data_IF_887632506079
#
_entry.id   IF_887632506079
#
_cell.length_a   1.000
_cell.length_b   1.000
_cell.length_c   1.000
_cell.angle_alpha   90.00
_cell.angle_beta   90.00
_cell.angle_gamma   90.00
#
_symmetry.space_group_name_H-M   'P 1'
#
loop_
_entity.id
_entity.type
_entity.pdbx_description
1 polymer ?
#
# COMPACT_ATOMS: atom_id res chain seq x y z
N UNK A 1 0.95 43.15 -4.81
CA UNK A 1 0.28 42.07 -5.53
C UNK A 1 1.19 40.78 -6.15
N UNK A 2 1.55 39.76 -5.33
CA UNK A 2 2.45 39.08 -5.47
C UNK A 2 2.11 38.20 -6.05
N UNK A 3 2.32 37.99 -7.72
CA UNK A 3 2.41 37.16 -8.65
C UNK A 3 2.99 35.66 -8.37
N UNK A 4 1.51 34.78 -7.53
CA UNK A 4 2.25 33.55 -7.44
C UNK A 4 2.65 33.18 -8.87
N UNK A 5 3.98 32.77 -9.26
CA UNK A 5 4.17 31.97 -10.61
C UNK A 5 4.09 30.52 -9.96
N UNK A 6 3.08 29.99 -11.53
CA UNK A 6 2.44 28.81 -10.60
C UNK A 6 3.90 27.70 -10.87
N UNK A 7 3.68 26.95 -9.33
CA UNK A 7 4.41 25.52 -9.46
C UNK A 7 3.93 24.95 -10.09
N UNK A 8 5.27 23.83 -11.04
CA UNK A 8 4.84 23.03 -11.68
C UNK A 8 4.07 21.93 -10.65
N UNK A 9 2.45 21.56 -11.05
CA UNK A 9 2.23 20.64 -10.43
C UNK A 9 3.15 19.31 -10.55
N UNK A 10 2.80 18.37 -9.20
CA UNK A 10 3.60 16.91 -9.21
C UNK A 10 2.91 16.27 -10.29
N UNK A 11 3.87 15.35 -10.84
CA UNK A 11 3.26 14.66 -12.05
C UNK A 11 2.74 13.85 -11.22
N UNK A 12 1.40 13.35 -11.43
CA UNK A 12 0.47 12.06 -10.89
C UNK A 12 0.89 10.74 -10.86
N UNK A 13 0.77 10.16 -9.89
CA UNK A 13 1.27 8.75 -9.54
C UNK A 13 1.26 7.99 -11.38
N UNK A 14 -0.32 8.23 -11.78
CA UNK A 14 -1.00 7.47 -12.77
C UNK A 14 0.05 7.54 -14.25
N UNK A 15 0.32 8.74 -13.89
CA UNK A 15 1.51 9.21 -15.86
C UNK A 15 2.45 8.15 -15.32
N UNK A 16 3.31 8.05 -14.48
CA UNK A 16 4.33 7.10 -13.97
C UNK A 16 4.19 5.96 -14.20
N UNK A 17 2.63 5.46 -14.06
CA UNK A 17 2.35 3.79 -14.25
C UNK A 17 2.18 3.90 -15.74
N UNK A 18 1.37 4.95 -16.63
CA UNK A 18 1.46 4.87 -17.60
C UNK A 18 2.91 5.06 -18.57
N UNK A 19 3.64 5.54 -18.15
CA UNK A 19 4.93 5.57 -18.56
C UNK A 19 5.58 4.20 -18.48
N UNK A 20 5.96 3.65 -17.36
CA UNK A 20 5.90 2.32 -17.33
C UNK A 20 5.67 0.97 -17.61
N UNK A 21 4.08 1.10 -18.13
CA UNK A 21 3.39 0.70 -19.27
C UNK A 21 3.88 0.51 -20.28
N UNK A 22 4.47 1.57 -20.91
CA UNK A 22 4.42 2.06 -22.46
C UNK A 22 6.17 0.95 -22.44
N UNK A 23 6.66 1.26 -21.64
CA UNK A 23 8.54 0.57 -21.36
C UNK A 23 8.82 -0.66 -21.04
N UNK A 24 8.05 -1.55 -20.20
CA UNK A 24 7.66 -2.79 -20.06
C UNK A 24 6.55 -3.55 -20.15
N UNK A 25 5.55 -3.02 -20.79
CA UNK A 25 4.48 -4.11 -20.95
C UNK A 25 4.53 -3.37 -22.95
N UNK A 26 4.84 -2.41 -22.91
CA UNK A 26 4.62 -1.91 -24.20
C UNK A 26 3.59 -1.60 -24.70
N UNK A 27 2.44 -1.59 -24.03
CA UNK A 27 1.16 -0.44 -24.10
C UNK A 27 0.70 0.46 -23.62
N UNK A 28 0.25 1.48 -24.70
CA UNK A 28 0.08 3.12 -24.52
C UNK A 28 -1.38 2.91 -25.02
N UNK A 29 -1.78 4.21 -24.18
CA UNK A 29 -3.50 4.64 -24.00
C UNK A 29 -3.39 6.16 -24.97
N UNK A 30 -3.99 6.32 -25.11
CA UNK A 30 -4.00 7.86 -26.14
C UNK A 30 -5.12 8.74 -24.82
N UNK A 31 -5.77 8.48 -23.95
CA UNK A 31 -6.68 8.75 -23.10
C UNK A 31 -6.81 7.82 -21.76
N UNK A 32 -7.00 8.61 -20.39
CA UNK A 32 -8.08 7.58 -19.45
C UNK A 32 -9.03 6.56 -20.08
N UNK A 33 -9.74 6.69 -20.73
CA UNK A 33 -10.85 6.10 -21.10
C UNK A 33 -10.61 4.49 -22.15
N UNK A 34 -9.38 5.00 -22.82
CA UNK A 34 -8.72 3.44 -23.21
C UNK A 34 -8.04 2.82 -21.97
N UNK A 35 -7.67 3.59 -21.25
CA UNK A 35 -6.82 2.75 -20.13
C UNK A 35 -7.39 1.85 -19.05
N UNK A 36 -8.99 2.85 -18.78
CA UNK A 36 -9.91 2.35 -18.20
C UNK A 36 -10.60 1.53 -18.86
N UNK A 37 -10.43 1.34 -20.38
CA UNK A 37 -11.72 0.56 -21.22
C UNK A 37 -10.78 -0.93 -20.66
N UNK A 38 -9.01 -0.78 -20.85
CA UNK A 38 -8.39 -1.73 -20.49
C UNK A 38 -8.32 -2.75 -19.37
N UNK A 39 -8.46 -1.67 -18.80
CA UNK A 39 -7.76 -2.50 -16.96
C UNK A 39 -9.62 -3.24 -16.55
N UNK A 40 -10.71 -3.03 -17.39
CA UNK A 40 -11.96 -3.57 -17.38
C UNK A 40 -11.98 -4.78 -18.41
N UNK A 41 -11.38 -4.94 -19.23
CA UNK A 41 -11.35 -5.90 -20.26
C UNK A 41 -10.49 -7.07 -20.28
N UNK A 42 -9.22 -6.83 -19.81
CA UNK A 42 -7.86 -7.62 -19.36
C UNK A 42 -7.50 -7.39 -18.13
N UNK A 43 -8.59 -8.28 -17.36
CA UNK A 43 -8.30 -8.20 -15.51
C UNK A 43 -6.92 -8.77 -15.44
N UNK A 44 -6.59 -9.66 -15.94
CA UNK A 44 -4.99 -10.73 -15.97
C UNK A 44 -4.05 -9.92 -16.14
N UNK A 45 -3.96 -9.25 -17.30
CA UNK A 45 -2.51 -8.28 -17.60
C UNK A 45 -2.79 -6.39 -16.70
N UNK A 46 -4.16 -6.90 -16.65
CA UNK A 46 -4.10 -5.34 -15.58
C UNK A 46 -3.61 -5.89 -14.38
N UNK A 47 -4.00 -6.35 -13.68
CA UNK A 47 -3.82 -7.06 -12.39
C UNK A 47 -2.31 -7.62 -12.08
N UNK A 48 -1.98 -8.06 -12.56
CA UNK A 48 -0.66 -8.13 -12.75
C UNK A 48 0.41 -7.22 -13.14
N UNK A 49 -0.09 -6.23 -14.26
CA UNK A 49 0.86 -5.10 -14.11
C UNK A 49 0.47 -4.08 -12.67
N UNK A 50 -0.08 -3.90 -12.31
CA UNK A 50 -0.48 -3.13 -11.03
C UNK A 50 0.25 -4.29 -9.95
N UNK A 51 0.36 -5.55 -9.27
CA UNK A 51 1.22 -6.11 -8.67
C UNK A 51 2.65 -5.85 -9.01
N UNK A 52 3.04 -6.06 -10.36
CA UNK A 52 4.32 -5.53 -10.59
C UNK A 52 5.04 -4.21 -10.85
N UNK A 53 4.38 -3.17 -11.00
CA UNK A 53 4.36 -1.58 -10.68
C UNK A 53 4.61 -1.37 -9.57
N UNK A 54 4.00 -1.94 -8.62
CA UNK A 54 4.03 -1.53 -7.04
C UNK A 54 4.96 -2.31 -6.33
N UNK A 55 5.81 -3.66 -7.32
CA UNK A 55 6.29 -4.51 -6.43
C UNK A 55 5.89 -4.92 -4.82
N UNK A 56 4.46 -5.60 -5.38
CA UNK A 56 4.26 -6.72 -4.85
C UNK A 56 4.54 -8.14 -4.37
N UNK A 57 5.66 -7.78 -3.32
CA UNK A 57 6.11 -9.27 -2.98
C UNK A 57 5.47 -10.63 -2.60
N UNK A 58 5.63 -11.72 -3.03
CA UNK A 58 5.08 -12.86 -2.40
C UNK A 58 6.18 -14.24 -2.03
N UNK A 59 6.31 -14.79 -1.31
CA UNK A 59 7.21 -15.77 -1.04
C UNK A 59 6.81 -16.93 -2.18
N UNK A 60 5.91 -16.88 -2.25
CA UNK A 60 5.13 -18.14 -3.82
C UNK A 60 5.07 -17.81 -4.69
N UNK A 61 5.12 -18.23 -5.78
CA UNK A 61 4.15 -17.47 -6.76
C UNK A 61 2.47 -17.86 -7.02
N UNK A 62 2.10 -17.03 -7.44
CA UNK A 62 0.71 -16.88 -7.59
C UNK A 62 0.53 -18.05 -9.18
N UNK A 63 -0.18 -19.23 -9.05
CA UNK A 63 -0.43 -19.68 -10.49
C UNK A 63 -1.98 -19.29 -11.74
N UNK A 64 -2.06 -18.31 -10.96
CA UNK A 64 -3.11 -17.23 -12.06
C UNK A 64 -3.28 -15.99 -11.53
N UNK A 65 -3.52 -15.00 -12.16
CA UNK A 65 -3.81 -13.54 -11.90
C UNK A 65 -5.53 -13.79 -11.33
N UNK A 66 -6.56 -14.46 -12.02
CA UNK A 66 -7.79 -14.47 -11.92
C UNK A 66 -8.52 -15.94 -12.05
N UNK A 67 -8.45 -17.04 -10.87
CA UNK A 67 -8.83 -18.16 -11.40
C UNK A 67 -10.19 -18.78 -11.44
N UNK A 68 -11.22 -17.57 -10.57
CA UNK A 68 -12.68 -17.79 -11.22
C UNK A 68 -13.22 -16.44 -10.88
N UNK A 69 -13.82 -16.07 -11.64
CA UNK A 69 -14.83 -14.74 -12.09
C UNK A 69 -16.28 -14.67 -11.13
N UNK A 70 -16.40 -16.00 -10.81
CA UNK A 70 -17.81 -16.20 -10.23
C UNK A 70 -18.08 -14.71 -8.94
N UNK A 71 -19.20 -14.47 -8.86
CA UNK A 71 -19.56 -13.69 -7.71
C UNK A 71 -20.49 -14.09 -7.27
N UNK A 72 -20.57 -13.77 -5.44
CA UNK A 72 -19.27 -13.96 -4.45
C UNK A 72 -18.87 -15.31 -5.03
N UNK A 73 -17.13 -14.83 -4.71
CA UNK A 73 -16.44 -15.98 -4.40
C UNK A 73 -15.45 -16.03 -5.70
N UNK A 74 -14.93 -14.74 -6.40
CA UNK A 74 -13.73 -14.89 -7.06
C UNK A 74 -12.57 -15.30 -6.37
N UNK A 75 -11.63 -15.70 -7.03
CA UNK A 75 -10.43 -16.42 -6.70
C UNK A 75 -9.10 -14.95 -7.13
N UNK A 76 -8.42 -14.78 -6.85
CA UNK A 76 -7.06 -13.85 -6.94
C UNK A 76 -5.88 -14.39 -6.38
N UNK A 77 -5.03 -14.52 -7.74
CA UNK A 77 -3.61 -14.93 -7.17
C UNK A 77 -3.64 -15.98 -6.59
N UNK A 78 -4.15 -17.52 -6.63
CA UNK A 78 -4.19 -18.56 -5.86
C UNK A 78 -3.00 -19.00 -5.89
N UNK A 79 -2.07 -19.77 -4.71
CA UNK A 79 -0.79 -20.09 -4.26
C UNK A 79 0.21 -18.62 -3.94
N UNK A 80 -0.28 -17.23 -3.97
CA UNK A 80 0.45 -16.06 -3.70
C UNK A 80 0.28 -15.59 -2.36
N UNK A 81 1.18 -15.36 -1.42
CA UNK A 81 0.95 -15.30 -0.07
C UNK A 81 1.18 -13.86 -0.18
N UNK A 82 0.52 -13.00 1.30
CA UNK A 82 1.64 -11.62 1.80
C UNK A 82 0.85 -11.55 2.84
N UNK A 83 2.10 -10.23 2.99
CA UNK A 83 1.54 -9.98 4.43
C UNK A 83 1.58 -8.76 4.56
N UNK A 84 0.84 -8.00 4.82
CA UNK A 84 0.28 -6.67 4.55
C UNK A 84 1.33 -5.72 5.53
N UNK A 85 1.44 -6.12 6.79
CA UNK A 85 2.19 -4.69 7.62
C UNK A 85 3.68 -5.44 6.89
N UNK A 86 4.46 -6.30 6.48
CA UNK A 86 5.72 -6.31 5.60
C UNK A 86 5.07 -5.43 4.24
N UNK A 87 4.44 -5.48 3.71
CA UNK A 87 4.50 -4.73 2.29
C UNK A 87 4.56 -3.32 2.32
N UNK A 88 3.71 -2.59 3.93
CA UNK A 88 4.21 -1.57 4.05
C UNK A 88 5.27 -0.97 4.40
N UNK A 89 6.08 -1.63 5.16
CA UNK A 89 7.46 -1.81 6.01
C UNK A 89 8.44 -1.73 5.30
N UNK A 90 8.28 -2.49 4.01
CA UNK A 90 9.37 -2.45 2.81
C UNK A 90 9.96 -1.25 2.54
N UNK A 91 9.23 -0.22 3.02
CA UNK A 91 9.70 1.11 2.33
C UNK A 91 10.07 1.97 3.26
N UNK A 92 10.48 1.04 4.92
CA UNK A 92 10.72 2.30 6.46
C UNK A 92 12.17 1.87 5.87
N UNK A 93 13.14 2.05 5.52
CA UNK A 93 14.78 2.01 5.61
C UNK A 93 14.49 3.52 4.72
N UNK A 94 14.43 3.52 3.59
CA UNK A 94 14.32 4.27 2.11
C UNK A 94 13.58 5.63 3.13
N UNK A 95 12.27 5.75 3.48
CA UNK A 95 11.49 7.03 4.00
C UNK A 95 12.79 7.15 5.17
N UNK A 96 12.52 6.41 5.47
CA UNK A 96 13.37 7.13 6.93
C UNK A 96 14.69 7.74 6.92
N UNK A 97 15.74 7.18 5.72
CA UNK A 97 16.53 8.06 5.34
C UNK A 97 16.46 9.29 4.58
N UNK A 98 15.46 9.20 3.69
CA UNK A 98 14.81 10.45 3.01
C UNK A 98 14.18 11.31 4.31
N UNK A 99 14.04 10.83 5.27
CA UNK A 99 13.90 12.16 6.62
C UNK A 99 12.05 12.02 6.62
N UNK A 100 11.21 11.22 5.76
CA UNK A 100 10.09 11.28 5.95
C UNK A 100 9.60 10.92 7.38
N UNK A 101 8.49 11.49 7.94
CA UNK A 101 7.98 10.50 8.43
C UNK A 101 7.09 9.39 8.58
N UNK A 102 6.45 8.44 9.26
CA UNK A 102 5.82 7.63 9.06
C UNK A 102 3.88 7.70 9.19
N UNK A 103 3.80 8.34 10.19
CA UNK A 103 2.62 8.83 11.20
C UNK A 103 2.91 10.21 11.21
N UNK A 104 2.42 11.52 10.83
CA UNK A 104 1.87 12.79 11.59
C UNK A 104 0.79 12.64 12.47
N UNK A 105 0.81 13.35 13.94
CA UNK A 105 -0.07 13.08 14.41
C UNK A 105 -0.67 13.99 15.21
N UNK A 106 -2.22 14.86 14.94
CA UNK A 106 -2.02 15.60 16.15
C UNK A 106 -3.47 15.98 16.46
N UNK A 107 -4.24 16.18 17.58
CA UNK A 107 -5.57 16.46 17.97
C UNK A 107 -5.45 17.52 18.27
N UNK A 108 -6.68 18.00 18.85
CA UNK A 108 -7.18 19.81 19.57
C UNK A 108 -6.67 20.04 20.63
N UNK A 109 -6.06 19.41 21.25
CA UNK A 109 -4.95 20.26 22.58
C UNK A 109 -3.88 20.28 22.16
N UNK A 110 -3.39 19.74 21.19
CA UNK A 110 -1.78 19.54 20.85
C UNK A 110 -1.50 21.15 20.32
N UNK A 111 -0.70 21.49 20.88
CA UNK A 111 -0.06 22.85 20.41
C UNK A 111 0.53 22.78 19.03
N UNK A 112 1.15 21.30 18.54
CA UNK A 112 1.87 21.25 17.31
C UNK A 112 1.17 19.35 16.51
N UNK A 113 1.94 19.08 15.57
CA UNK A 113 1.67 18.20 15.44
C UNK A 113 2.95 17.14 16.04
N UNK A 114 2.96 15.80 15.97
CA UNK A 114 3.91 15.00 16.53
C UNK A 114 3.92 14.02 15.28
N UNK A 115 5.43 13.78 15.31
CA UNK A 115 5.78 12.59 13.99
C UNK A 115 6.21 11.42 14.91
N UNK A 116 6.28 10.42 13.95
CA UNK A 116 6.72 9.22 14.37
C UNK A 116 7.36 8.37 13.11
N UNK A 117 8.66 8.53 13.11
CA UNK A 117 9.12 7.34 12.14
C UNK A 117 9.09 5.93 11.91
N UNK A 118 9.85 5.54 10.84
CA UNK A 118 9.63 4.78 10.06
C UNK A 118 10.09 3.27 11.04
N UNK A 119 11.14 3.91 11.25
CA UNK A 119 11.93 2.98 12.68
C UNK A 119 11.03 2.83 14.01
N UNK A 120 10.62 4.05 14.23
CA UNK A 120 10.20 3.41 16.03
C UNK A 120 8.58 3.06 15.43
N UNK A 121 8.03 3.42 14.27
CA UNK A 121 6.62 2.39 13.80
C UNK A 121 6.93 1.20 13.66
N UNK A 122 7.66 0.98 13.05
CA UNK A 122 8.66 -0.95 12.76
C UNK A 122 8.57 -1.51 14.31
N UNK A 123 9.27 -0.61 15.27
CA UNK A 123 10.11 -0.98 16.53
C UNK A 123 8.45 -1.52 17.25
N UNK A 124 7.33 -0.47 16.99
CA UNK A 124 6.03 -0.36 17.79
C UNK A 124 5.28 -1.53 17.50
N UNK A 125 5.07 -1.79 16.17
CA UNK A 125 4.70 -3.15 15.44
C UNK A 125 5.04 -4.27 15.82
N UNK A 126 6.79 -4.62 15.88
CA UNK A 126 7.00 -5.69 16.55
C UNK A 126 6.91 -6.18 17.58
N UNK A 127 6.88 -4.75 18.71
CA UNK A 127 6.60 -5.20 19.87
C UNK A 127 5.35 -5.74 20.13
N UNK A 128 4.28 -5.03 19.65
CA UNK A 128 2.84 -5.81 19.70
C UNK A 128 2.40 -7.07 19.02
N UNK A 129 2.78 -7.14 17.84
CA UNK A 129 2.95 -8.64 17.37
C UNK A 129 3.49 -9.67 18.19
N UNK A 130 4.45 -9.26 18.97
CA UNK A 130 5.30 -10.29 20.36
C UNK A 130 4.43 -10.33 20.87
N UNK A 131 3.93 -9.65 21.60
CA UNK A 131 3.12 -9.64 22.65
C UNK A 131 1.64 -10.21 22.75
N UNK A 132 0.96 -10.18 21.27
CA UNK A 132 0.16 -10.90 20.81
C UNK A 132 0.09 -12.32 20.87
N UNK A 133 1.67 -12.74 19.91
CA UNK A 133 2.17 -13.75 20.11
C UNK A 133 1.98 -14.75 21.46
N UNK A 134 2.76 -14.17 22.29
CA UNK A 134 2.61 -14.65 23.76
C UNK A 134 1.46 -14.55 24.57
N UNK A 135 0.54 -14.05 24.32
CA UNK A 135 -1.08 -14.22 24.56
C UNK A 135 -1.57 -14.92 23.99
N UNK A 136 -1.14 -15.63 22.83
CA UNK A 136 -1.46 -16.60 21.60
C UNK A 136 -2.29 -16.49 20.74
N UNK A 137 -2.43 -15.34 20.61
CA UNK A 137 -3.05 -15.38 19.03
C UNK A 137 -2.24 -15.91 17.80
N UNK A 138 -3.37 -16.38 16.87
CA UNK A 138 -2.87 -16.89 15.84
C UNK A 138 -3.26 -16.43 14.66
N UNK A 139 -2.57 -16.78 13.27
CA UNK A 139 -3.36 -17.13 12.44
C UNK A 139 -4.79 -17.12 11.84
N UNK A 140 -5.83 -16.20 12.17
CA UNK A 140 -7.19 -16.66 11.77
C UNK A 140 -8.24 -15.80 12.92
N UNK A 141 -7.66 -15.69 14.14
CA UNK A 141 -7.83 -15.22 15.40
C UNK A 141 -8.74 -13.63 14.84
N UNK A 142 -9.43 -13.17 15.42
CA UNK A 142 -10.09 -12.24 15.51
C UNK A 142 -9.69 -11.41 17.02
N UNK A 143 -9.17 -10.17 16.19
CA UNK A 143 -8.41 -9.07 17.53
C UNK A 143 -9.48 -8.13 17.54
N UNK A 144 -9.87 -7.39 18.14
CA UNK A 144 -11.04 -6.53 18.45
C UNK A 144 -10.50 -5.59 19.80
N UNK A 145 -9.84 -3.76 18.91
CA UNK A 145 -9.51 -2.94 20.01
C UNK A 145 -10.65 -1.76 19.25
N UNK A 146 -11.18 -0.91 20.73
CA UNK A 146 -11.66 0.18 20.41
C UNK A 146 -10.88 1.11 20.76
N UNK A 147 -10.35 2.35 20.31
CA UNK A 147 -9.30 3.31 20.08
C UNK A 147 -9.64 3.97 19.08
N UNK A 148 -9.24 5.53 19.67
CA UNK A 148 -9.43 6.40 18.99
C UNK A 148 -8.53 7.00 17.82
N UNK A 149 -8.65 8.00 17.10
CA UNK A 149 -7.91 8.09 16.05
C UNK A 149 -6.51 8.46 16.71
N UNK A 150 -5.36 7.51 16.74
CA UNK A 150 -4.19 8.08 17.24
C UNK A 150 -3.59 6.98 16.79
N UNK A 151 -1.70 7.14 16.84
CA UNK A 151 -0.87 6.51 16.62
C UNK A 151 -0.74 4.57 16.90
N UNK A 152 -1.81 4.96 17.82
CA UNK A 152 -1.88 3.39 18.63
C UNK A 152 -2.33 2.53 17.92
N UNK A 153 -4.10 3.10 17.23
CA UNK A 153 -4.63 2.67 16.25
C UNK A 153 -3.98 1.74 14.92
N UNK A 154 -3.17 2.88 14.33
CA UNK A 154 -2.09 2.18 13.13
C UNK A 154 -1.63 1.05 13.94
N UNK A 155 -0.70 1.22 14.81
CA UNK A 155 0.10 0.02 15.57
C UNK A 155 -0.57 -1.06 15.34
N UNK A 156 -1.52 -1.08 16.15
CA UNK A 156 -2.76 -2.47 16.58
C UNK A 156 -3.38 -2.95 14.94
N UNK A 157 -3.07 -2.26 14.18
CA UNK A 157 -3.77 -2.61 12.66
C UNK A 157 -2.99 -4.07 12.33
#
# INVERSE_FOLDING_TARGET
MRRMTAAALPSPRIAAYLDWLARERGLRFHDYEALWTWSVTDLDAFWASIRDFFGVESPTPASAILAEERMPGAVWFPGALANFARQVLRHADAAHAAGHPAIVFQNERMPAPVEIGWLELRRQVASLAQAMRAAGVRRGDRVAAWLPNTPHAIVAF
#
